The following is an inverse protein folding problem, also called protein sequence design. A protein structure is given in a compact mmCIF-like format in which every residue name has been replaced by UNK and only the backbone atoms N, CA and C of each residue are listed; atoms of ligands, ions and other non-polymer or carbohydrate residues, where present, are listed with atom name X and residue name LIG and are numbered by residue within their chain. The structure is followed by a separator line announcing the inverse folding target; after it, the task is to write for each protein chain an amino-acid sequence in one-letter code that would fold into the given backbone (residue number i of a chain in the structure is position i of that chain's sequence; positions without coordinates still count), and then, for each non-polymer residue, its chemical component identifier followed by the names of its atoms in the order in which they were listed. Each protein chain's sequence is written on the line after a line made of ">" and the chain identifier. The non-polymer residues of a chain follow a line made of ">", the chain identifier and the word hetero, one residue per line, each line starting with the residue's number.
data_IF_146706423144
#
_entry.id   IF_146706423144
#
_cell.length_a   1.000
_cell.length_b   1.000
_cell.length_c   1.000
_cell.angle_alpha   90.00
_cell.angle_beta   90.00
_cell.angle_gamma   90.00
#
_symmetry.space_group_name_H-M   'P 1'
#
loop_
_entity.id
_entity.type
_entity.pdbx_description
1 polymer ?
#
# COMPACT_ATOMS: atom_id res chain seq x y z
N UNK A 1 -14.62 11.10 29.75
CA UNK A 1 -13.81 10.17 28.59
C UNK A 1 -13.08 11.50 28.14
N UNK A 2 -11.26 10.94 28.21
CA UNK A 2 -10.68 11.84 28.10
C UNK A 2 -9.85 11.41 26.70
N UNK A 3 -10.44 11.77 25.36
CA UNK A 3 -10.27 11.52 24.10
C UNK A 3 -8.31 11.71 24.27
N UNK A 4 -7.76 12.17 25.06
CA UNK A 4 -6.31 12.92 24.72
C UNK A 4 -5.88 11.30 24.85
N UNK A 5 -5.62 10.50 24.04
CA UNK A 5 -4.90 9.32 23.90
C UNK A 5 -4.98 8.85 22.11
N UNK A 6 -5.67 9.89 21.38
CA UNK A 6 -5.46 9.79 20.03
C UNK A 6 -3.76 10.37 19.22
N UNK A 7 -2.99 9.88 19.05
CA UNK A 7 -2.25 10.43 18.22
C UNK A 7 -2.33 10.74 16.46
N UNK A 8 -1.15 11.34 15.83
CA UNK A 8 -1.50 11.96 14.63
C UNK A 8 -1.54 10.85 13.32
N UNK A 9 -1.24 9.54 13.68
CA UNK A 9 -1.37 8.10 13.14
C UNK A 9 -3.07 7.70 13.11
N UNK A 10 -3.57 7.43 14.19
CA UNK A 10 -4.91 7.37 14.39
C UNK A 10 -5.73 8.45 13.87
N UNK A 11 -5.48 9.84 13.69
CA UNK A 11 -6.12 10.77 13.45
C UNK A 11 -6.09 10.71 11.42
N UNK A 12 -4.92 10.21 10.98
CA UNK A 12 -4.61 9.99 10.06
C UNK A 12 -5.87 8.81 8.94
N UNK A 13 -5.96 7.48 9.71
CA UNK A 13 -6.41 6.26 9.74
C UNK A 13 -7.73 6.38 9.70
N UNK A 14 -8.76 7.79 10.26
CA UNK A 14 -9.73 8.10 10.92
C UNK A 14 -10.22 8.69 9.61
N UNK A 15 -9.25 9.69 9.15
CA UNK A 15 -9.34 10.63 8.11
C UNK A 15 -9.39 9.81 6.34
N UNK A 16 -8.96 8.71 6.40
CA UNK A 16 -8.87 7.89 5.63
C UNK A 16 -10.32 6.81 5.64
N UNK A 17 -10.51 6.62 6.25
CA UNK A 17 -12.18 5.56 6.19
C UNK A 17 -13.04 6.59 6.75
N UNK A 18 -13.13 7.97 6.66
CA UNK A 18 -14.30 8.51 7.06
C UNK A 18 -14.22 9.09 5.12
N UNK A 19 -13.25 8.85 4.51
CA UNK A 19 -13.26 9.99 2.77
C UNK A 19 -13.67 8.34 2.39
N UNK A 20 -13.28 7.42 2.48
CA UNK A 20 -13.92 6.20 1.88
C UNK A 20 -15.19 5.42 1.75
N UNK A 21 -15.53 5.89 3.32
CA UNK A 21 -16.88 5.35 3.86
C UNK A 21 -18.13 6.59 3.40
N UNK A 22 -17.27 7.87 2.93
CA UNK A 22 -18.32 8.90 2.20
C UNK A 22 -18.14 8.97 0.82
N UNK A 23 -17.19 8.08 0.34
CA UNK A 23 -17.21 7.94 -1.27
C UNK A 23 -18.07 6.21 -1.39
N UNK A 24 -18.23 5.53 -0.45
CA UNK A 24 -18.92 4.11 -0.53
C UNK A 24 -20.56 4.73 -0.65
N UNK A 25 -20.83 5.56 0.68
CA UNK A 25 -22.34 5.76 0.88
C UNK A 25 -22.50 6.46 -0.59
N UNK A 26 -21.75 8.03 -0.85
CA UNK A 26 -22.31 8.36 -2.63
C UNK A 26 -22.36 7.39 -3.67
N UNK A 27 -21.91 6.76 -3.57
CA UNK A 27 -21.46 5.84 -4.93
C UNK A 27 -22.06 4.30 -4.79
N UNK A 28 -22.66 4.10 -3.48
CA UNK A 28 -22.93 2.69 -3.14
C UNK A 28 -23.97 1.53 -4.63
N UNK A 29 -24.95 2.48 -5.33
CA UNK A 29 -25.57 1.43 -6.08
C UNK A 29 -24.24 1.49 -7.36
N UNK A 30 -22.92 1.46 -7.16
CA UNK A 30 -22.02 1.44 -8.21
C UNK A 30 -20.93 0.34 -7.59
N UNK A 31 -21.26 0.15 -6.42
CA UNK A 31 -20.00 -0.80 -5.45
C UNK A 31 -20.85 -2.23 -5.81
N UNK A 32 -20.15 -3.32 -5.69
CA UNK A 32 -20.05 -4.14 -5.46
C UNK A 32 -20.68 -4.58 -3.83
N UNK A 33 -21.13 -5.09 -3.44
CA UNK A 33 -20.78 -5.41 -1.56
C UNK A 33 -20.35 -4.46 -0.80
N UNK A 34 -21.22 -3.36 -1.34
CA UNK A 34 -20.86 -1.95 -0.45
C UNK A 34 -21.32 -1.99 1.19
N UNK A 35 -22.21 -2.87 1.85
CA UNK A 35 -22.27 -2.99 2.83
C UNK A 35 -21.06 -4.00 3.92
N UNK A 36 -20.35 -4.97 3.29
CA UNK A 36 -19.36 -5.62 3.78
C UNK A 36 -17.93 -4.10 3.92
N UNK A 37 -18.11 -3.60 2.66
CA UNK A 37 -16.64 -2.52 2.52
C UNK A 37 -16.78 -1.58 3.71
N UNK A 38 -17.78 -1.30 3.85
CA UNK A 38 -18.74 -0.42 5.05
C UNK A 38 -18.13 -1.12 6.58
N UNK A 39 -18.99 -2.22 6.96
CA UNK A 39 -18.29 -2.65 7.77
C UNK A 39 -17.18 -2.73 8.04
N UNK A 40 -16.39 -3.30 7.29
CA UNK A 40 -14.67 -2.96 7.22
C UNK A 40 -14.15 -1.99 8.01
N UNK A 41 -14.64 -0.57 7.26
CA UNK A 41 -14.21 0.75 7.86
C UNK A 41 -14.52 0.63 9.11
N UNK A 42 -15.50 0.89 9.51
CA UNK A 42 -16.51 0.55 10.68
C UNK A 42 -15.07 -0.09 11.45
N UNK A 43 -15.22 -1.48 11.51
CA UNK A 43 -14.36 -2.29 12.03
C UNK A 43 -13.27 -1.60 12.52
N UNK A 44 -12.33 -1.01 11.56
CA UNK A 44 -10.96 -0.86 11.33
C UNK A 44 -10.85 0.30 12.19
N UNK A 45 -12.00 1.73 12.30
CA UNK A 45 -12.36 2.75 12.91
C UNK A 45 -12.39 2.39 14.84
N UNK A 46 -13.24 1.47 14.83
CA UNK A 46 -13.55 0.78 16.24
C UNK A 46 -12.20 -0.17 17.15
N UNK A 47 -11.70 -1.03 15.87
CA UNK A 47 -10.41 -1.35 16.69
C UNK A 47 -9.23 -0.19 16.72
N UNK A 48 -9.07 0.89 16.16
CA UNK A 48 -8.14 2.10 16.14
C UNK A 48 -8.41 2.51 17.68
N UNK A 49 -9.65 2.77 17.56
CA UNK A 49 -10.62 3.29 18.74
C UNK A 49 -10.28 2.27 20.40
N UNK A 50 -10.72 1.26 20.43
CA UNK A 50 -10.37 0.43 20.72
C UNK A 50 -9.07 0.39 21.56
N UNK A 51 -8.04 0.44 20.72
CA UNK A 51 -6.50 0.40 21.35
C UNK A 51 -6.41 1.27 21.54
N UNK A 52 -6.85 2.79 20.79
CA UNK A 52 -6.51 3.71 21.75
C UNK A 52 -6.92 4.15 23.21
N UNK A 53 -8.23 3.61 23.77
CA UNK A 53 -8.65 3.58 25.00
C UNK A 53 -8.12 2.68 26.00
N UNK A 54 -7.97 1.28 25.45
CA UNK A 54 -7.11 0.22 26.57
C UNK A 54 -6.03 0.19 26.47
N UNK A 55 -5.38 0.72 25.78
CA UNK A 55 -3.43 0.59 25.54
C UNK A 55 -3.23 2.01 26.03
N UNK A 56 -3.00 2.52 27.23
CA UNK A 56 -2.58 3.74 27.68
C UNK A 56 -1.09 3.62 27.67
N UNK A 57 -0.23 4.47 28.14
CA UNK A 57 1.30 5.09 28.23
C UNK A 57 1.68 3.58 29.05
N UNK A 58 1.28 3.47 30.32
CA UNK A 58 1.37 1.94 31.30
C UNK A 58 1.50 0.67 30.91
N UNK A 59 0.71 0.37 29.61
CA UNK A 59 0.74 -0.64 29.13
C UNK A 59 2.09 -1.35 29.48
N UNK A 60 2.11 -2.58 28.84
CA UNK A 60 2.65 -3.79 28.52
C UNK A 60 3.90 -3.40 27.68
N UNK A 61 4.25 -4.13 27.16
CA UNK A 61 5.55 -3.98 25.54
C UNK A 61 4.82 -4.41 24.62
N UNK A 62 3.82 -5.27 24.79
CA UNK A 62 3.15 -6.10 23.66
C UNK A 62 2.07 -5.68 23.33
N UNK A 63 0.85 -4.94 24.43
CA UNK A 63 0.10 -4.10 23.68
C UNK A 63 0.32 -3.02 23.08
N UNK A 64 1.51 -2.16 23.57
CA UNK A 64 1.80 -0.97 22.90
C UNK A 64 2.41 -1.33 21.75
N UNK A 65 3.43 -2.38 21.31
CA UNK A 65 3.64 -2.47 20.18
C UNK A 65 2.74 -2.80 19.56
N UNK A 66 1.13 -3.57 19.31
CA UNK A 66 0.36 -3.80 18.85
C UNK A 66 -0.39 -2.50 18.50
N UNK A 67 -0.80 -1.91 19.47
CA UNK A 67 -1.46 -0.45 19.12
C UNK A 67 -0.34 -0.06 17.94
N UNK A 68 1.10 0.25 18.36
CA UNK A 68 1.39 1.18 17.60
C UNK A 68 1.77 0.70 16.13
N UNK A 69 2.12 -0.54 15.88
CA UNK A 69 1.89 -1.54 14.07
C UNK A 69 0.59 -1.25 13.95
N UNK A 70 -0.48 -1.30 14.73
CA UNK A 70 -1.56 -2.02 13.99
C UNK A 70 -1.67 -1.27 12.63
N UNK A 71 -1.88 0.29 11.97
CA UNK A 71 -1.66 0.95 10.93
C UNK A 71 -1.52 -0.28 9.63
N UNK A 72 -0.02 -0.88 10.26
CA UNK A 72 0.45 -1.97 9.08
C UNK A 72 0.02 -3.13 8.48
N UNK A 73 -1.25 -3.65 9.72
CA UNK A 73 -1.80 -4.66 8.99
C UNK A 73 -3.34 -4.12 8.70
N UNK A 74 -3.83 -3.30 8.72
CA UNK A 74 -4.61 -2.08 8.11
C UNK A 74 -4.81 -2.31 7.09
N UNK A 75 -3.25 -2.09 6.13
CA UNK A 75 -3.04 -1.57 4.84
C UNK A 75 -3.37 -2.48 3.98
N UNK A 76 -3.23 -3.84 3.98
CA UNK A 76 -3.79 -5.20 2.81
C UNK A 76 -5.31 -5.06 3.52
N UNK A 77 -6.07 -5.50 3.60
CA UNK A 77 -7.61 -5.03 3.30
C UNK A 77 -7.60 -4.00 3.16
N UNK A 78 -7.37 -2.63 3.50
CA UNK A 78 -7.69 -1.24 2.81
C UNK A 78 -7.10 -1.35 1.13
N UNK A 79 -5.93 -2.02 0.88
CA UNK A 79 -5.58 -1.98 -0.29
C UNK A 79 -6.62 -3.08 -1.09
N UNK A 80 -6.96 -4.02 -0.81
CA UNK A 80 -7.67 -5.23 -1.30
C UNK A 80 -9.49 -4.76 -1.58
N UNK A 81 -9.57 -3.37 -0.67
CA UNK A 81 -10.82 -2.44 -0.79
C UNK A 81 -10.82 -1.68 -2.00
N UNK A 82 -9.91 -1.17 -2.43
CA UNK A 82 -9.58 -0.32 -3.33
C UNK A 82 -9.94 -0.87 -4.92
N UNK A 83 -9.96 -2.28 -5.23
CA UNK A 83 -10.54 -2.55 -6.31
C UNK A 83 -11.67 -2.95 -6.50
N UNK A 84 -12.99 -3.29 -5.48
CA UNK A 84 -13.92 -3.27 -5.30
C UNK A 84 -14.51 -1.72 -5.81
N UNK A 85 -13.60 -0.70 -5.38
CA UNK A 85 -14.18 0.96 -5.41
C UNK A 85 -13.39 1.41 -6.71
N UNK A 86 -12.31 1.05 -7.14
CA UNK A 86 -11.66 2.04 -8.69
C UNK A 86 -12.51 2.31 -9.85
N UNK A 87 -13.91 1.50 -9.98
CA UNK A 87 -14.17 1.74 -11.39
C UNK A 87 -15.42 2.87 -10.67
N UNK A 88 -15.20 3.41 -9.61
CA UNK A 88 -16.49 4.58 -9.29
C UNK A 88 -16.46 5.75 -10.60
N UNK A 89 -15.20 6.16 -10.77
CA UNK A 89 -15.41 7.50 -11.72
C UNK A 89 -15.04 6.87 -13.04
N UNK A 90 -13.87 6.21 -13.37
CA UNK A 90 -14.01 5.42 -14.59
C UNK A 90 -14.26 3.83 -14.34
N UNK A 91 -14.93 4.20 -15.89
CA UNK A 91 -15.55 2.58 -15.96
C UNK A 91 -14.78 1.64 -16.35
N UNK A 92 -12.98 2.29 -16.92
CA UNK A 92 -12.22 1.46 -17.32
C UNK A 92 -10.95 1.51 -17.03
N UNK A 93 -9.84 1.00 -16.95
CA UNK A 93 -8.38 1.14 -16.42
C UNK A 93 -7.87 2.23 -17.48
N UNK A 94 -7.22 3.33 -16.98
CA UNK A 94 -6.59 4.52 -17.44
C UNK A 94 -4.99 4.22 -18.17
N UNK A 95 -4.48 3.07 -18.13
CA UNK A 95 -3.98 2.37 -19.17
C UNK A 95 -3.36 2.77 -20.42
N UNK A 96 -4.06 3.29 -21.20
CA UNK A 96 -4.14 3.70 -22.32
C UNK A 96 -3.67 5.08 -22.29
N UNK A 97 -4.11 6.15 -21.22
CA UNK A 97 -3.37 7.00 -21.33
C UNK A 97 -2.29 7.32 -20.83
N UNK A 98 -1.82 6.67 -19.31
CA UNK A 98 -0.13 6.27 -18.99
C UNK A 98 0.99 5.75 -19.90
N UNK A 99 0.22 5.10 -20.80
CA UNK A 99 0.77 4.46 -21.55
C UNK A 99 1.50 5.52 -22.83
N UNK A 100 0.74 5.94 -23.37
CA UNK A 100 0.57 7.34 -24.04
C UNK A 100 1.51 8.69 -23.32
N UNK A 101 1.30 8.74 -22.30
CA UNK A 101 2.30 9.68 -21.24
C UNK A 101 3.45 8.91 -21.21
N UNK A 102 3.50 7.74 -21.04
CA UNK A 102 4.86 7.34 -21.07
C UNK A 102 5.90 7.10 -22.48
N UNK A 103 5.29 7.08 -23.18
CA UNK A 103 5.83 6.89 -25.09
C UNK A 103 6.29 8.57 -25.25
N UNK A 104 5.40 9.59 -24.82
CA UNK A 104 5.36 10.65 -25.09
C UNK A 104 6.64 11.95 -24.26
N UNK A 105 7.01 11.20 -23.10
CA UNK A 105 7.60 11.73 -22.41
C UNK A 105 9.59 10.80 -22.69
N UNK A 106 9.47 9.71 -22.83
CA UNK A 106 10.77 8.65 -23.33
C UNK A 106 10.94 8.48 -24.78
N UNK A 107 9.80 8.35 -25.51
CA UNK A 107 9.74 7.89 -27.17
C UNK A 107 10.00 6.73 -27.00
N UNK A 108 9.81 5.61 -26.34
CA UNK A 108 9.49 4.32 -26.23
C UNK A 108 8.82 4.23 -24.49
N UNK A 109 8.28 2.98 -24.53
CA UNK A 109 8.18 2.59 -23.04
C UNK A 109 9.05 1.88 -22.25
N UNK A 110 9.72 2.46 -21.11
CA UNK A 110 10.97 1.38 -20.59
C UNK A 110 10.66 0.74 -19.93
N UNK A 111 10.50 0.15 -19.28
CA UNK A 111 9.63 -1.36 -19.02
C UNK A 111 9.93 -2.48 -19.93
N UNK A 112 9.35 -2.10 -20.83
CA UNK A 112 9.62 -3.15 -22.35
C UNK A 112 10.71 -2.96 -23.04
N UNK A 113 11.37 -2.15 -23.34
CA UNK A 113 13.17 -1.84 -23.93
C UNK A 113 13.76 -2.33 -22.67
N UNK A 114 13.81 -2.01 -21.37
CA UNK A 114 14.66 -2.58 -19.70
C UNK A 114 15.01 -4.03 -20.11
N UNK A 115 13.28 -4.69 -20.59
CA UNK A 115 13.11 -6.49 -20.57
C UNK A 115 13.51 -7.02 -21.75
N UNK A 116 14.14 -6.00 -22.93
CA UNK A 116 14.96 -6.48 -24.13
C UNK A 116 15.91 -6.31 -23.81
N UNK A 117 16.69 -5.28 -23.32
CA UNK A 117 18.06 -4.89 -23.28
C UNK A 117 19.02 -6.00 -21.94
N UNK A 118 17.93 -6.30 -20.91
CA UNK A 118 18.11 -7.10 -19.82
C UNK A 118 17.79 -8.93 -19.87
N UNK A 119 17.58 -9.28 -20.70
CA UNK A 119 16.49 -10.56 -20.96
C UNK A 119 17.56 -12.02 -19.97
N UNK A 120 18.35 -11.23 -18.90
CA UNK A 120 18.62 -12.78 -18.30
C UNK A 120 18.04 -12.60 -17.20
N UNK A 121 18.34 -13.98 -16.76
CA UNK A 121 16.89 -14.73 -15.74
C UNK A 121 17.95 -14.12 -14.20
N UNK A 122 18.81 -13.74 -14.70
CA UNK A 122 19.41 -13.29 -12.75
C UNK A 122 19.09 -11.99 -12.28
N UNK A 123 19.00 -10.90 -14.35
CA UNK A 123 18.68 -9.68 -13.91
C UNK A 123 17.28 -9.88 -12.79
N UNK A 124 16.32 -10.56 -13.97
CA UNK A 124 14.90 -10.56 -13.17
C UNK A 124 14.75 -10.81 -11.90
N UNK A 125 16.05 -11.86 -11.31
CA UNK A 125 15.99 -12.57 -9.95
C UNK A 125 16.50 -11.34 -9.07
N UNK A 126 17.30 -10.43 -9.43
CA UNK A 126 17.69 -9.65 -8.94
C UNK A 126 16.58 -8.10 -8.32
N UNK A 127 15.93 -8.26 -9.57
CA UNK A 127 14.90 -7.00 -9.15
C UNK A 127 13.93 -7.76 -8.61
N UNK A 128 13.44 -8.77 -8.75
CA UNK A 128 12.51 -9.38 -7.91
C UNK A 128 13.17 -9.77 -6.21
N UNK A 129 13.96 -9.62 -5.85
CA UNK A 129 14.78 -9.84 -4.84
C UNK A 129 14.35 -8.38 -4.11
N UNK A 130 15.35 -7.18 -4.83
CA UNK A 130 14.76 -5.87 -4.74
C UNK A 130 13.51 -5.50 -4.19
N UNK A 131 12.39 -5.79 -5.15
CA UNK A 131 10.62 -5.64 -4.63
C UNK A 131 10.89 -6.28 -3.87
N UNK A 132 10.94 -7.92 -3.53
CA UNK A 132 10.73 -8.42 -2.21
C UNK A 132 11.32 -8.09 -0.99
N UNK A 133 12.39 -7.34 -0.80
CA UNK A 133 12.91 -6.30 0.38
C UNK A 133 12.02 -5.63 0.75
N UNK A 134 11.18 -5.16 -0.05
CA UNK A 134 10.46 -3.78 0.27
C UNK A 134 9.76 -4.16 1.53
N UNK A 135 8.83 -5.47 1.04
CA UNK A 135 8.09 -6.10 2.40
C UNK A 135 8.70 -6.21 3.77
N UNK A 136 9.74 -6.22 3.93
CA UNK A 136 10.84 -6.45 5.26
C UNK A 136 11.34 -5.32 5.52
N UNK A 137 12.22 -3.67 4.25
CA UNK A 137 12.62 -3.02 5.18
C UNK A 137 11.35 -1.68 5.80
N UNK A 138 10.41 -1.64 5.09
CA UNK A 138 9.17 -1.02 5.95
C UNK A 138 8.77 -1.06 6.97
N UNK A 139 8.38 -2.54 7.11
CA UNK A 139 7.62 -2.59 8.75
C UNK A 139 9.03 -3.01 9.93
N UNK A 140 10.24 -2.82 8.77
CA UNK A 140 11.04 -3.37 10.12
C UNK A 140 12.33 -2.03 10.22
N UNK A 141 12.02 -0.93 9.61
CA UNK A 141 12.33 0.57 10.30
C UNK A 141 11.20 0.59 10.88
N UNK A 142 10.09 0.65 11.01
CA UNK A 142 8.94 0.60 12.36
C UNK A 142 9.58 -0.17 13.45
N UNK A 143 9.52 -1.25 13.60
CA UNK A 143 10.28 -1.74 14.52
C UNK A 143 11.41 -1.67 14.86
N UNK A 144 12.42 -1.20 14.30
CA UNK A 144 13.64 -0.86 14.80
C UNK A 144 13.97 0.51 15.45
N UNK A 145 13.02 1.41 14.87
CA UNK A 145 12.90 2.81 15.60
C UNK A 145 11.94 2.88 16.94
N UNK A 146 11.21 1.48 17.00
CA UNK A 146 10.52 1.55 18.25
C UNK A 146 11.30 0.83 19.15
N UNK A 147 11.84 -0.38 18.95
CA UNK A 147 12.97 -0.92 19.57
C UNK A 147 14.23 0.04 20.60
N UNK A 148 14.15 0.86 19.71
CA UNK A 148 15.38 2.24 19.82
C UNK A 148 14.93 2.95 20.77
N UNK A 149 13.90 3.18 21.34
CA UNK A 149 12.67 3.67 21.96
C UNK A 149 12.91 5.44 21.55
N UNK A 150 13.23 5.55 20.00
CA UNK A 150 13.27 6.57 19.44
C UNK A 150 11.49 7.51 19.15
N UNK A 151 11.04 7.60 20.19
CA UNK A 151 9.74 8.04 20.28
C UNK A 151 8.93 9.01 18.96
N UNK A 152 9.98 9.94 18.70
CA UNK A 152 9.62 11.10 17.94
C UNK A 152 9.95 10.56 16.58
N UNK A 153 11.28 10.28 16.13
CA UNK A 153 11.32 9.38 15.01
C UNK A 153 10.19 8.33 14.32
N UNK A 154 9.98 6.91 15.72
CA UNK A 154 9.26 6.44 15.23
C UNK A 154 7.91 6.77 15.25
N UNK A 155 7.05 7.89 15.89
CA UNK A 155 5.52 8.44 15.92
C UNK A 155 5.66 9.48 13.85
N UNK A 156 6.87 10.28 13.36
CA UNK A 156 7.26 11.20 12.28
C UNK A 156 7.30 10.26 11.49
N UNK A 157 7.84 8.48 11.31
CA UNK A 157 7.98 8.12 10.75
C UNK A 157 6.96 7.13 10.10
N UNK A 158 5.80 6.84 11.12
CA UNK A 158 4.38 6.18 11.26
C UNK A 158 3.49 6.98 10.79
N UNK A 159 3.30 8.27 10.99
CA UNK A 159 2.87 9.09 10.28
C UNK A 159 2.82 9.47 9.26
N UNK A 160 4.11 9.53 8.33
CA UNK A 160 4.14 9.62 7.13
C UNK A 160 4.38 8.64 6.23
N UNK A 161 4.62 7.46 6.68
CA UNK A 161 4.06 5.64 6.31
C UNK A 161 2.51 5.86 6.26
N UNK A 162 1.55 5.77 6.71
CA UNK A 162 0.11 5.92 6.79
C UNK A 162 0.01 6.82 5.91
N UNK A 163 0.22 8.12 6.04
CA UNK A 163 -0.28 9.25 5.35
C UNK A 163 -0.08 9.13 3.66
N UNK A 164 1.68 8.80 3.61
CA UNK A 164 1.85 8.35 2.32
C UNK A 164 0.59 7.01 1.52
N UNK A 165 0.94 6.12 2.18
CA UNK A 165 0.33 4.86 1.58
C UNK A 165 -1.70 5.05 1.33
N UNK A 166 -2.19 5.90 2.45
CA UNK A 166 -3.49 6.48 2.63
C UNK A 166 -3.70 7.38 1.38
N UNK A 167 -2.58 8.16 1.16
CA UNK A 167 -2.78 8.96 -0.37
C UNK A 167 -2.89 8.04 -1.76
N UNK A 168 -1.65 7.34 -1.10
CA UNK A 168 -1.77 6.41 -2.56
C UNK A 168 -3.43 5.17 -2.76
N UNK A 169 -3.57 4.69 -2.19
CA UNK A 169 -4.81 4.28 -1.85
C UNK A 169 -6.05 5.07 -2.22
N UNK A 170 -6.12 6.51 -1.95
CA UNK A 170 -7.01 6.85 -2.31
C UNK A 170 -7.15 7.44 -4.01
N UNK A 171 -5.87 7.49 -4.09
CA UNK A 171 -5.59 7.64 -5.88
C UNK A 171 -5.75 6.60 -6.40
N UNK A 172 -5.46 5.26 -5.95
CA UNK A 172 -6.09 3.96 -6.66
C UNK A 172 -7.80 3.80 -7.02
N UNK A 173 -8.29 4.40 -6.02
CA UNK A 173 -10.16 4.35 -5.95
C UNK A 173 -10.07 5.54 -7.02
N UNK A 174 -9.57 6.82 -7.10
CA UNK A 174 -9.75 7.56 -7.97
C UNK A 174 -9.51 7.16 -9.26
N UNK A 175 -8.41 6.63 -9.29
CA UNK A 175 -7.62 6.61 -11.14
C UNK A 175 -7.19 5.05 -11.05
N UNK A 176 -8.38 4.16 -12.00
CA UNK A 176 -7.96 3.25 -11.64
C UNK A 176 -6.58 2.74 -12.84
N UNK A 177 -5.59 2.65 -12.78
CA UNK A 177 -4.31 1.89 -13.65
C UNK A 177 -3.78 0.58 -12.89
N UNK A 178 -3.62 -0.80 -13.67
CA UNK A 178 -3.44 -2.12 -13.74
C UNK A 178 -1.96 -2.24 -13.86
N UNK A 179 -1.66 -0.69 -14.62
CA UNK A 179 0.08 -1.44 -14.51
C UNK A 179 0.75 -2.32 -15.77
N UNK A 180 1.75 -2.26 -16.18
CA UNK A 180 2.63 -3.16 -17.54
C UNK A 180 2.09 -4.93 -17.14
N UNK A 181 1.36 -5.50 -16.16
CA UNK A 181 1.06 -6.92 -16.37
C UNK A 181 0.59 -7.08 -17.71
N UNK A 182 -0.34 -6.12 -18.14
CA UNK A 182 -0.64 -5.83 -19.22
C UNK A 182 -0.08 -6.34 -20.50
N UNK A 183 1.01 -5.69 -20.68
CA UNK A 183 1.96 -5.98 -21.66
C UNK A 183 2.84 -7.35 -22.33
N UNK A 184 2.07 -8.48 -22.82
CA UNK A 184 2.98 -9.54 -23.54
C UNK A 184 2.45 -10.60 -23.45
N UNK A 185 2.72 -11.60 -24.65
CA UNK A 185 2.23 -12.76 -24.16
C UNK A 185 3.74 -13.55 -23.08
N UNK A 186 3.22 -14.15 -21.90
CA UNK A 186 4.11 -14.39 -21.17
C UNK A 186 4.01 -14.19 -20.00
N UNK A 187 3.12 -13.48 -19.75
CA UNK A 187 3.19 -12.68 -17.97
C UNK A 187 3.18 -13.27 -17.34
N UNK A 188 4.39 -12.79 -16.16
CA UNK A 188 4.71 -13.25 -14.88
C UNK A 188 4.82 -14.78 -14.74
N UNK A 189 4.43 -15.93 -15.78
CA UNK A 189 3.99 -17.10 -15.27
C UNK A 189 5.18 -18.25 -16.04
N UNK A 190 6.22 -17.30 -17.03
CA UNK A 190 7.29 -18.09 -17.11
C UNK A 190 8.59 -17.91 -16.30
N UNK A 191 9.08 -17.19 -15.47
CA UNK A 191 9.68 -17.25 -14.74
C UNK A 191 10.26 -17.52 -13.34
N UNK A 192 8.77 -17.95 -12.89
CA UNK A 192 8.83 -18.77 -11.52
C UNK A 192 10.28 -19.96 -11.36
N UNK A 193 11.28 -19.56 -12.19
CA UNK A 193 12.25 -21.11 -11.93
C UNK A 193 13.39 -20.16 -11.11
N UNK A 194 13.62 -19.15 -10.29
CA UNK A 194 13.95 -18.75 -9.27
C UNK A 194 13.40 -18.56 -8.17
N UNK A 195 14.25 -18.30 -6.63
CA UNK A 195 13.92 -18.03 -5.39
C UNK A 195 13.05 -17.14 -5.65
N UNK A 196 13.25 -15.51 -5.72
CA UNK A 196 12.75 -14.44 -5.51
C UNK A 196 11.40 -14.31 -6.58
N UNK A 197 11.69 -14.96 -7.97
CA UNK A 197 10.52 -14.62 -9.28
C UNK A 197 9.60 -15.78 -8.44
N UNK A 198 9.77 -16.86 -7.91
CA UNK A 198 8.83 -17.42 -7.52
C UNK A 198 7.89 -16.82 -6.25
N UNK A 199 8.98 -15.90 -4.86
CA UNK A 199 8.00 -15.56 -4.13
C UNK A 199 7.22 -14.64 -4.76
N UNK A 200 7.87 -13.97 -5.63
CA UNK A 200 6.54 -12.64 -5.95
C UNK A 200 5.92 -13.28 -6.82
N UNK A 201 6.27 -14.64 -7.53
CA UNK A 201 4.95 -15.07 -8.50
C UNK A 201 3.46 -15.15 -7.09
N UNK A 202 4.36 -15.50 -6.34
CA UNK A 202 3.02 -15.75 -5.42
C UNK A 202 2.15 -14.80 -4.66
N UNK A 203 2.94 -13.80 -4.57
CA UNK A 203 2.55 -12.32 -4.18
C UNK A 203 1.42 -11.79 -4.84
N UNK A 204 2.03 -11.81 -6.36
CA UNK A 204 1.03 -11.18 -7.05
C UNK A 204 -0.10 -12.04 -7.55
N UNK A 205 -0.20 -13.42 -7.24
CA UNK A 205 -1.26 -14.24 -7.71
C UNK A 205 -2.56 -14.06 -6.21
N UNK A 206 -2.02 -13.97 -4.85
CA UNK A 206 -2.67 -13.99 -3.70
C UNK A 206 -3.04 -12.66 -3.40
N UNK A 207 -1.87 -11.56 -3.26
CA UNK A 207 -2.08 -10.10 -2.52
C UNK A 207 -2.41 -9.09 -3.53
N UNK A 208 -1.97 -9.05 -5.05
CA UNK A 208 -2.29 -8.23 -5.82
C UNK A 208 -3.40 -8.01 -6.36
N UNK A 209 -3.84 -6.98 -6.81
CA UNK A 209 -5.43 -6.32 -6.78
C UNK A 209 -5.07 -5.50 -8.30
N UNK A 210 -5.91 -5.80 -9.20
CA UNK A 210 -6.14 -4.48 -10.59
C UNK A 210 -6.62 -3.04 -10.05
N UNK A 211 -5.58 -2.34 -11.08
CA UNK A 211 -5.88 -0.93 -10.47
C UNK A 211 -5.60 -0.14 -9.58
N UNK A 212 -4.36 -0.83 -9.14
CA UNK A 212 -3.66 0.27 -7.96
C UNK A 212 -2.31 0.08 -8.44
N UNK A 213 -1.42 0.67 -9.70
CA UNK A 213 -0.55 1.34 -10.41
C UNK A 213 0.36 2.39 -10.17
N UNK A 214 -0.89 3.14 -10.24
CA UNK A 214 -0.34 4.75 -9.81
C UNK A 214 -1.32 5.31 -8.83
N UNK A 215 -0.14 6.17 -8.11
CA UNK A 215 1.26 6.14 -7.88
C UNK A 215 1.77 4.72 -7.33
N UNK A 216 3.29 4.62 -7.66
CA UNK A 216 4.23 3.31 -6.85
C UNK A 216 3.93 3.48 -5.66
N UNK A 217 3.24 2.89 -4.56
CA UNK A 217 3.70 3.00 -3.20
C UNK A 217 4.87 2.21 -2.84
N UNK A 218 5.08 1.54 -3.89
CA UNK A 218 6.51 1.02 -3.34
C UNK A 218 7.69 1.66 -3.45
N UNK A 219 7.47 2.87 -4.65
CA UNK A 219 8.42 3.71 -4.70
C UNK A 219 8.65 4.57 -3.68
N UNK A 220 7.35 5.12 -3.53
CA UNK A 220 7.05 6.15 -2.42
C UNK A 220 7.45 5.86 -1.16
N UNK A 221 7.05 4.38 -0.68
CA UNK A 221 7.20 4.02 0.85
C UNK A 221 9.22 3.86 0.62
N UNK A 222 9.37 3.45 -0.11
CA UNK A 222 11.18 3.11 -0.17
C UNK A 222 12.01 4.33 -0.14
N UNK A 223 11.73 5.54 -0.90
CA UNK A 223 11.97 6.33 -0.59
C UNK A 223 11.80 7.44 0.92
N UNK A 224 10.26 7.03 1.35
CA UNK A 224 10.45 7.37 3.17
C UNK A 224 11.53 6.66 3.94
N UNK A 225 11.07 5.20 3.48
CA UNK A 225 12.37 4.48 4.50
C UNK A 225 13.75 5.10 4.24
N UNK A 226 14.09 5.36 2.83
CA UNK A 226 15.24 6.34 2.91
C UNK A 226 16.06 6.91 3.59
N UNK A 227 14.62 8.09 3.31
CA UNK A 227 15.26 9.65 3.71
C UNK A 227 15.09 9.21 5.70
N UNK A 228 14.16 8.32 5.99
CA UNK A 228 14.22 8.13 7.78
C UNK A 228 15.66 6.95 8.18
N UNK A 229 16.43 6.44 7.11
CA UNK A 229 17.43 6.13 7.85
C UNK A 229 18.76 7.05 7.27
N UNK A 230 19.09 8.13 6.64
CA UNK A 230 19.67 8.55 6.38
C UNK A 230 19.45 10.22 7.40
N UNK A 231 18.52 10.51 7.64
CA UNK A 231 18.20 11.50 8.54
C UNK A 231 19.12 11.06 10.26
#
# INVERSE_FOLDING_TARGET
>A
MNIRSLNGIDHCTFAYNGVVLAIILLFHSRIPQWHLLILLNIIVIAVVLLLALVVGDRASLVPRLIRNLSPLGFFLPMYAQTESINHIVFPGFLDPLFIRIEETIFGFQPAIVFAQVFPQSWVSEYMHFAYASYYLLFPGLAVFLYLRREKTAFLDYMFSLCATMYVCLLTYILLPVRGAISFGPGGAQESASLPFTAVMAWIYRHLEIEGAAFPSSHVAIAALVLYYTVR
#
